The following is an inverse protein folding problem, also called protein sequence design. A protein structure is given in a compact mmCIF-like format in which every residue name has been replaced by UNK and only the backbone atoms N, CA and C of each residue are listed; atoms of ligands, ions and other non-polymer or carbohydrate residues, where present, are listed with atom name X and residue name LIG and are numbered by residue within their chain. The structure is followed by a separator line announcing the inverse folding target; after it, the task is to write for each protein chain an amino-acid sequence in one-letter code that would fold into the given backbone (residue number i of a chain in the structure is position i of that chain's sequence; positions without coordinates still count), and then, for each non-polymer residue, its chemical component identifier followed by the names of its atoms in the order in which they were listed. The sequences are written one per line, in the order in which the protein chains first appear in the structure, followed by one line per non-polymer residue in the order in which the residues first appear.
data_IF_619023719959
#
_entry.id   IF_619023719959
#
_cell.length_a   1.000
_cell.length_b   1.000
_cell.length_c   1.000
_cell.angle_alpha   90.00
_cell.angle_beta   90.00
_cell.angle_gamma   90.00
#
_symmetry.space_group_name_H-M   'P 1'
#
loop_
_entity.id
_entity.type
_entity.pdbx_description
1 polymer ?
#
# COMPACT_ATOMS: atom_id res chain seq x y z
N UNK A 1 -8.71 9.05 -11.12
CA UNK A 1 -7.47 8.59 -12.08
C UNK A 1 -7.86 7.20 -11.33
N UNK A 2 -8.16 5.95 -12.31
CA UNK A 2 -7.47 4.92 -11.70
C UNK A 2 -6.27 4.36 -12.08
N UNK A 3 -5.15 5.44 -11.94
CA UNK A 3 -3.79 5.32 -12.56
C UNK A 3 -2.65 4.71 -11.24
N UNK A 4 -1.74 3.32 -11.63
CA UNK A 4 -0.70 2.84 -10.69
C UNK A 4 -0.54 3.61 -10.04
N UNK A 5 0.29 3.41 -8.94
CA UNK A 5 1.16 4.46 -8.10
C UNK A 5 2.02 3.52 -8.18
N UNK A 6 3.05 4.06 -8.48
CA UNK A 6 4.54 3.30 -8.35
C UNK A 6 5.69 3.87 -7.28
N UNK A 7 5.90 3.52 -6.38
CA UNK A 7 6.54 3.46 -5.20
C UNK A 7 8.18 3.15 -5.70
N UNK A 8 8.72 2.68 -4.36
CA UNK A 8 10.07 1.54 -4.02
C UNK A 8 10.52 0.79 -3.14
N UNK A 9 10.25 -0.48 -3.18
CA UNK A 9 10.49 -0.87 -2.28
C UNK A 9 11.95 -2.19 -2.44
N UNK A 10 12.18 -3.39 -1.99
CA UNK A 10 13.34 -4.01 -2.07
C UNK A 10 13.59 -4.53 -3.67
N UNK A 11 12.14 -4.98 -4.07
CA UNK A 11 12.86 -5.24 -5.88
C UNK A 11 13.19 -4.13 -6.67
N UNK A 12 12.77 -2.73 -6.10
CA UNK A 12 13.15 -1.78 -6.96
C UNK A 12 11.44 -0.97 -7.06
N UNK A 13 11.07 -0.54 -8.48
CA UNK A 13 9.84 -0.13 -8.84
C UNK A 13 8.64 -0.94 -8.55
N UNK A 14 7.82 -0.65 -7.98
CA UNK A 14 6.46 -1.45 -7.53
C UNK A 14 5.51 -0.63 -7.22
N UNK A 15 3.90 -1.27 -7.96
CA UNK A 15 2.77 -0.96 -7.52
C UNK A 15 2.59 -1.83 -6.12
N UNK A 16 1.64 -1.12 -6.15
CA UNK A 16 1.05 -1.31 -4.67
C UNK A 16 -0.26 -1.99 -4.47
N UNK A 17 -0.83 -3.17 -3.81
CA UNK A 17 -2.01 -3.98 -4.32
C UNK A 17 -3.07 -3.16 -3.45
N UNK A 18 -4.40 -3.08 -3.95
CA UNK A 18 -5.25 -2.69 -2.73
C UNK A 18 -6.17 -3.97 -2.40
N UNK A 19 -5.71 -4.20 -0.84
CA UNK A 19 -6.52 -5.21 -0.34
C UNK A 19 -7.66 -4.76 0.13
N UNK A 20 -8.24 -4.19 -0.29
CA UNK A 20 -9.87 -3.31 -0.18
C UNK A 20 -10.84 -3.88 -1.35
N UNK A 21 -10.02 -4.33 -2.23
CA UNK A 21 -10.58 -4.69 -3.72
C UNK A 21 -10.85 -6.07 -3.43
N UNK A 22 -12.09 -7.05 -3.80
CA UNK A 22 -12.17 -8.12 -3.56
C UNK A 22 -11.38 -8.83 -4.75
N UNK A 23 -11.11 -8.25 -5.53
CA UNK A 23 -10.07 -9.04 -6.89
C UNK A 23 -8.85 -8.95 -6.42
N UNK A 24 -8.13 -8.14 -5.65
CA UNK A 24 -7.10 -8.26 -5.08
C UNK A 24 -6.91 -9.27 -4.19
N UNK A 25 -7.55 -9.33 -3.84
CA UNK A 25 -7.74 -11.22 -2.55
C UNK A 25 -7.72 -12.15 -3.07
N UNK A 26 -8.67 -12.06 -4.62
CA UNK A 26 -8.82 -13.42 -5.18
C UNK A 26 -6.84 -13.79 -5.75
N UNK A 27 -6.80 -12.63 -6.61
CA UNK A 27 -5.65 -12.49 -6.85
C UNK A 27 -4.11 -12.72 -6.14
N UNK A 28 -4.49 -12.60 -4.66
CA UNK A 28 -3.50 -12.67 -3.52
C UNK A 28 -3.03 -13.88 -2.80
N UNK A 29 -4.71 -15.05 -3.24
CA UNK A 29 -4.67 -16.27 -2.77
C UNK A 29 -4.32 -16.80 -3.92
N UNK A 30 -4.40 -16.67 -4.80
CA UNK A 30 -3.63 -17.41 -6.14
C UNK A 30 -2.17 -17.16 -6.29
N UNK A 31 -2.31 -16.49 -6.46
CA UNK A 31 -0.25 -16.17 -6.32
C UNK A 31 0.44 -16.94 -4.82
N UNK A 32 -0.18 -16.93 -3.83
CA UNK A 32 -0.31 -17.62 -2.35
C UNK A 32 0.06 -19.00 -2.59
N UNK A 33 -1.82 -19.39 -3.68
CA UNK A 33 -1.67 -20.88 -3.47
C UNK A 33 -0.74 -21.66 -4.92
N UNK A 34 -0.35 -20.87 -5.75
CA UNK A 34 0.68 -21.00 -6.67
C UNK A 34 1.83 -21.32 -6.74
N UNK A 35 2.49 -20.25 -5.65
CA UNK A 35 3.77 -20.94 -4.77
C UNK A 35 3.87 -21.79 -4.03
N UNK A 36 2.58 -22.07 -3.14
CA UNK A 36 2.91 -22.80 -1.67
C UNK A 36 2.82 -24.46 -2.50
N UNK A 37 2.51 -24.69 -4.25
CA UNK A 37 2.25 -25.97 -5.03
C UNK A 37 3.92 -26.09 -5.40
N UNK A 38 4.55 -25.07 -5.39
CA UNK A 38 6.13 -25.06 -6.01
C UNK A 38 6.98 -25.28 -4.68
N UNK A 39 6.43 -24.35 -3.74
CA UNK A 39 7.63 -24.77 -1.84
C UNK A 39 6.44 -24.81 -1.04
N UNK A 40 5.76 -25.93 -0.34
CA UNK A 40 5.60 -25.93 0.47
C UNK A 40 5.51 -25.14 1.88
N UNK A 41 5.39 -23.98 2.03
CA UNK A 41 5.62 -23.00 2.98
C UNK A 41 4.29 -23.42 4.29
N UNK A 42 4.34 -23.23 5.55
CA UNK A 42 3.02 -23.35 6.52
C UNK A 42 2.81 -22.36 7.17
N UNK A 43 3.17 -20.88 6.49
CA UNK A 43 3.05 -19.98 6.86
C UNK A 43 3.36 -18.45 6.53
N UNK A 44 3.01 -17.57 6.21
CA UNK A 44 3.09 -16.15 5.72
C UNK A 44 3.78 -15.03 6.76
N UNK A 45 4.98 -14.61 6.86
CA UNK A 45 5.41 -13.18 6.92
C UNK A 45 5.33 -12.35 6.55
N UNK A 46 4.04 -11.69 6.31
CA UNK A 46 4.12 -10.15 5.37
C UNK A 46 4.67 -8.97 6.03
N UNK A 47 5.28 -8.64 5.75
CA UNK A 47 6.17 -6.91 6.16
C UNK A 47 6.31 -6.36 5.26
N UNK A 48 6.78 -4.98 5.96
CA UNK A 48 6.74 -3.67 4.72
C UNK A 48 5.09 -3.04 4.53
N UNK A 49 3.98 -3.45 5.40
CA UNK A 49 2.64 -3.32 5.27
C UNK A 49 2.35 -1.77 6.02
N UNK A 50 2.75 -1.10 6.44
CA UNK A 50 2.61 0.30 6.51
C UNK A 50 1.41 0.94 5.95
N UNK A 51 1.45 1.00 4.30
CA UNK A 51 2.77 0.35 3.58
C UNK A 51 3.66 0.97 3.30
N UNK A 52 5.24 0.33 3.35
CA UNK A 52 6.42 1.44 3.23
C UNK A 52 6.60 1.14 1.95
N UNK A 53 7.35 2.53 1.94
CA UNK A 53 7.99 2.80 0.49
C UNK A 53 9.56 3.85 0.39
N UNK A 54 10.51 3.52 -0.21
CA UNK A 54 12.09 3.91 -0.06
C UNK A 54 11.79 5.22 -0.80
N UNK A 55 10.98 5.65 -1.20
CA UNK A 55 10.23 7.08 -1.70
C UNK A 55 8.85 7.84 -1.32
N UNK A 56 9.29 8.91 -0.89
CA UNK A 56 8.19 9.70 0.00
C UNK A 56 6.57 9.67 -1.32
N UNK A 57 6.04 9.11 -1.39
CA UNK A 57 4.52 9.11 -2.08
C UNK A 57 4.98 8.44 -3.30
N UNK A 58 4.92 8.58 -4.53
CA UNK A 58 5.29 7.94 -5.68
C UNK A 58 6.52 8.21 -6.35
N UNK A 59 6.68 7.46 -7.64
CA UNK A 59 7.85 7.59 -8.31
C UNK A 59 8.10 9.35 -9.26
N UNK A 60 6.84 9.65 -8.80
CA UNK A 60 6.42 10.83 -9.24
C UNK A 60 6.06 12.21 -8.57
N UNK A 61 6.61 11.98 -7.33
CA UNK A 61 6.28 12.66 -6.21
C UNK A 61 4.40 12.63 -5.98
N UNK A 62 4.26 13.31 -4.98
CA UNK A 62 2.63 13.59 -4.93
C UNK A 62 1.84 14.77 -5.62
N UNK A 63 0.31 14.93 -6.04
CA UNK A 63 -0.11 16.27 -6.23
C UNK A 63 -0.46 17.16 -4.99
N UNK A 64 -0.06 18.47 -5.89
CA UNK A 64 -0.64 19.81 -4.55
C UNK A 64 -2.16 19.73 -4.61
N UNK A 65 -2.58 18.82 -3.25
CA UNK A 65 -4.18 19.03 -3.10
C UNK A 65 -4.38 18.78 -1.21
N UNK A 66 -5.56 18.75 -0.78
CA UNK A 66 -6.13 19.43 0.28
C UNK A 66 -5.53 17.56 1.32
N UNK A 67 -5.31 16.27 0.86
CA UNK A 67 -4.99 15.18 1.30
C UNK A 67 -3.60 15.20 1.57
N UNK A 68 -3.01 15.42 0.17
CA UNK A 68 -1.47 15.10 0.10
C UNK A 68 -1.00 16.04 1.26
N UNK A 69 -1.67 17.75 1.16
CA UNK A 69 -1.35 18.59 1.77
C UNK A 69 -2.63 19.50 2.97
N UNK A 70 -2.58 18.52 4.15
CA UNK A 70 -3.87 18.73 4.89
C UNK A 70 -3.60 20.40 5.60
N UNK A 71 -4.70 20.86 6.12
CA UNK A 71 -4.62 22.15 6.57
C UNK A 71 -3.60 22.02 8.03
N UNK A 72 -4.03 21.21 8.80
CA UNK A 72 -3.25 20.32 9.79
C UNK A 72 -2.69 19.09 9.56
N UNK A 73 -1.39 19.01 9.45
CA UNK A 73 -0.70 17.54 9.89
C UNK A 73 -0.27 17.33 11.45
N UNK A 74 -0.58 16.35 11.79
CA UNK A 74 0.04 15.41 12.96
C UNK A 74 1.42 15.51 13.18
N UNK A 75 1.71 15.17 14.31
CA UNK A 75 3.27 15.56 14.10
C UNK A 75 3.92 13.48 13.85
N UNK A 76 4.08 13.74 12.27
CA UNK A 76 4.59 12.57 11.98
C UNK A 76 6.05 12.39 11.97
N UNK A 77 6.47 11.29 11.26
CA UNK A 77 8.09 11.33 10.88
C UNK A 77 8.24 12.29 9.79
N UNK A 78 9.34 13.04 9.04
CA UNK A 78 9.37 14.09 8.51
C UNK A 78 8.12 14.94 8.13
N UNK A 79 7.37 15.31 9.03
CA UNK A 79 6.46 16.25 8.84
C UNK A 79 5.53 16.30 7.57
N UNK A 80 5.79 15.02 6.81
CA UNK A 80 4.83 14.39 5.78
C UNK A 80 3.90 13.29 5.83
N UNK A 81 2.89 13.59 5.71
CA UNK A 81 1.61 11.95 5.57
C UNK A 81 2.28 11.19 4.21
N UNK A 82 3.06 11.62 3.75
CA UNK A 82 3.43 10.88 2.39
C UNK A 82 5.06 10.04 2.60
N UNK A 83 5.46 10.33 3.93
CA UNK A 83 6.91 10.24 4.57
C UNK A 83 6.90 8.83 4.72
N UNK A 84 7.79 8.07 4.18
CA UNK A 84 8.37 6.41 3.65
C UNK A 84 7.00 5.42 3.49
N UNK A 85 5.77 6.42 2.67
CA UNK A 85 4.49 5.83 2.23
C UNK A 85 4.36 6.03 1.16
N UNK A 86 3.01 6.30 0.79
CA UNK A 86 1.87 6.50 -0.58
C UNK A 86 1.77 7.95 -0.71
N UNK A 87 1.05 8.27 -1.55
CA UNK A 87 0.25 9.88 -1.68
C UNK A 87 -0.51 9.56 -0.81
N UNK A 88 -1.38 10.18 -0.16
CA UNK A 88 -2.56 10.10 0.47
C UNK A 88 -3.33 10.28 -0.52
N UNK A 89 -3.72 10.98 -1.39
CA UNK A 89 -4.46 10.83 -2.33
C UNK A 89 -4.68 9.90 -3.83
N UNK A 90 -3.69 8.84 -3.22
CA UNK A 90 -3.97 7.70 -3.70
C UNK A 90 -5.33 6.82 -3.72
N UNK A 91 -6.04 6.44 -4.70
CA UNK A 91 -7.16 5.91 -4.44
C UNK A 91 -7.22 4.05 -4.39
N UNK A 92 -8.22 3.95 -3.37
CA UNK A 92 -8.28 2.51 -2.71
C UNK A 92 -9.84 2.23 -3.52
N UNK A 93 -10.38 1.00 -3.34
CA UNK A 93 -11.86 0.30 -3.54
C UNK A 93 -12.91 1.31 -2.73
N UNK A 94 -12.13 1.44 -1.41
CA UNK A 94 -13.18 2.03 -0.58
C UNK A 94 -13.18 3.07 -0.20
N UNK A 95 -11.96 4.06 -0.22
CA UNK A 95 -11.51 5.73 -0.07
C UNK A 95 -9.93 5.87 -0.52
N UNK A 96 -9.69 7.25 -0.35
CA UNK A 96 -8.46 7.34 -0.42
C UNK A 96 -7.66 6.81 0.65
N UNK A 97 -6.39 6.52 0.29
CA UNK A 97 -5.51 5.73 1.23
C UNK A 97 -4.98 6.89 2.55
N UNK A 98 -5.37 8.23 2.26
CA UNK A 98 -5.53 9.23 3.54
C UNK A 98 -6.53 8.59 4.76
N UNK A 99 -7.69 8.56 4.24
CA UNK A 99 -8.13 7.09 5.34
C UNK A 99 -7.92 6.12 5.60
N UNK A 100 -7.33 5.24 4.61
CA UNK A 100 -6.71 3.88 4.97
C UNK A 100 -5.81 3.67 5.14
N UNK A 101 -4.67 4.52 5.40
CA UNK A 101 -3.24 4.40 5.45
C UNK A 101 -3.12 3.25 6.71
N UNK A 102 -3.53 3.33 8.00
CA UNK A 102 -3.41 2.71 8.94
C UNK A 102 -4.14 1.67 8.93
N UNK A 103 -4.85 1.34 7.95
CA UNK A 103 -5.55 -0.44 7.55
C UNK A 103 -4.90 -0.97 6.22
N UNK A 104 -3.94 -0.48 6.11
CA UNK A 104 -3.28 -1.19 4.53
C UNK A 104 -2.87 -2.89 4.85
N UNK A 105 -2.34 -2.75 6.34
CA UNK A 105 -1.65 -3.71 6.60
C UNK A 105 -2.93 -5.11 7.35
N UNK A 106 -3.91 -4.28 7.70
CA UNK A 106 -4.67 -4.97 8.55
C UNK A 106 -5.56 -6.06 7.22
N UNK A 107 -5.72 -4.56 6.21
CA UNK A 107 -6.77 -5.74 5.19
C UNK A 107 -5.68 -6.98 4.34
N UNK A 108 -4.18 -6.44 4.31
CA UNK A 108 -3.86 -7.49 3.90
C UNK A 108 -3.88 -8.61 4.91
N UNK A 109 -3.50 -8.78 6.28
CA UNK A 109 -3.54 -9.72 6.81
C UNK A 109 -5.14 -10.57 7.19
N UNK A 110 -6.09 -9.72 6.61
CA UNK A 110 -7.63 -10.35 6.30
C UNK A 110 -7.45 -10.98 5.00
N UNK A 111 -6.76 -10.47 3.77
CA UNK A 111 -6.60 -11.49 2.63
C UNK A 111 -5.17 -12.20 2.92
N UNK A 112 -4.68 -12.58 3.93
CA UNK A 112 -4.01 -13.72 3.86
C UNK A 112 -3.90 -14.70 4.45
N UNK A 113 -5.44 -14.86 5.63
CA UNK A 113 -5.83 -15.61 6.15
C UNK A 113 -7.19 -16.40 5.64
#
# INVERSE_FOLDING_TARGET
STDLIFGKVWPGITAFPDFTNPKTIEWWTDIASAFHEVIPFDGMWIDMNEPSSFVDGSQDGCTDNSLDNPPYTPHVHDDALSAKTLCPSAQQLLSSHYNLHSMYGYFEAQATN
#
